data_IF_770584497615
#
_entry.id   IF_770584497615
#
_cell.length_a   1.000
_cell.length_b   1.000
_cell.length_c   1.000
_cell.angle_alpha   90.00
_cell.angle_beta   90.00
_cell.angle_gamma   90.00
#
_symmetry.space_group_name_H-M   'P 1'
#
loop_
_entity.id
_entity.type
_entity.pdbx_description
1 polymer ?
#
# COMPACT_ATOMS: atom_id res chain seq x y z
N UNK A 1 16.18 -18.37 9.45
CA UNK A 1 15.61 -16.86 9.30
C UNK A 1 17.29 -15.99 8.86
N UNK A 2 17.23 -15.64 7.95
CA UNK A 2 18.54 -13.74 7.91
C UNK A 2 18.11 -12.49 8.54
N UNK A 3 18.29 -12.18 9.18
CA UNK A 3 18.46 -10.73 10.12
C UNK A 3 18.47 -10.00 9.00
N UNK A 4 17.77 -9.37 8.63
CA UNK A 4 17.96 -7.40 7.99
C UNK A 4 18.28 -6.40 8.68
N UNK A 5 19.38 -5.60 9.04
CA UNK A 5 19.34 -5.03 10.14
C UNK A 5 19.19 -3.68 8.59
N UNK A 6 18.05 -2.99 9.49
CA UNK A 6 17.41 -1.80 9.17
C UNK A 6 17.73 -0.93 9.72
N UNK A 7 17.92 0.74 9.68
CA UNK A 7 17.73 2.09 10.71
C UNK A 7 16.78 2.16 11.21
N UNK A 8 16.68 2.15 12.59
CA UNK A 8 15.84 2.68 13.70
C UNK A 8 14.62 3.34 13.29
N UNK A 9 15.22 4.59 12.45
CA UNK A 9 14.02 5.36 11.86
C UNK A 9 12.99 4.73 11.09
N UNK A 10 13.94 3.94 10.31
CA UNK A 10 12.80 3.39 8.98
C UNK A 10 11.91 2.16 9.65
N UNK A 11 12.24 1.47 10.72
CA UNK A 11 11.97 0.77 11.40
C UNK A 11 10.36 1.04 12.08
N UNK A 12 10.80 2.47 12.34
CA UNK A 12 9.31 3.32 12.91
C UNK A 12 8.27 3.35 11.93
N UNK A 13 9.00 4.01 10.74
CA UNK A 13 8.10 3.90 9.64
C UNK A 13 7.01 2.83 9.08
N UNK A 14 7.89 1.71 8.79
CA UNK A 14 7.65 0.49 8.82
C UNK A 14 6.39 -0.01 9.67
N UNK A 15 6.61 0.35 10.93
CA UNK A 15 5.32 -0.02 11.85
C UNK A 15 4.64 0.67 11.18
N UNK A 16 4.38 1.90 11.19
CA UNK A 16 3.29 2.16 11.04
C UNK A 16 2.86 2.43 9.99
N UNK A 17 3.51 2.24 8.46
CA UNK A 17 2.81 2.04 7.42
C UNK A 17 2.13 0.26 7.27
N UNK A 18 2.59 -0.22 8.22
CA UNK A 18 1.95 -1.81 8.41
C UNK A 18 0.67 -2.14 8.90
N UNK A 19 0.34 -0.92 9.92
CA UNK A 19 -0.80 -0.71 10.91
C UNK A 19 -1.54 -0.02 9.92
N UNK A 20 -1.70 0.96 8.92
CA UNK A 20 -2.17 1.43 8.30
C UNK A 20 -3.17 0.87 6.63
N UNK A 21 -2.22 -0.38 6.39
CA UNK A 21 -1.94 -1.21 5.59
C UNK A 21 -2.51 -2.82 6.27
N UNK A 22 -2.87 -2.49 7.56
CA UNK A 22 -3.83 -3.74 7.83
C UNK A 22 -2.91 -5.06 7.88
N UNK A 23 -1.43 -5.21 7.75
CA UNK A 23 -0.41 -5.96 7.34
C UNK A 23 0.79 -6.17 8.48
N UNK A 24 1.40 -7.58 8.93
CA UNK A 24 2.62 -7.18 9.70
C UNK A 24 3.66 -6.70 9.07
N UNK A 25 4.35 -5.94 10.06
CA UNK A 25 5.76 -5.62 9.63
C UNK A 25 6.65 -6.23 8.57
N UNK A 26 6.87 -7.76 8.67
CA UNK A 26 7.37 -8.41 7.84
C UNK A 26 6.85 -8.84 6.51
N UNK A 27 5.43 -8.63 6.73
CA UNK A 27 5.01 -8.10 5.18
C UNK A 27 4.75 -6.83 4.45
N UNK A 28 4.89 -5.94 5.35
CA UNK A 28 5.07 -4.50 5.08
C UNK A 28 6.58 -4.44 4.58
N UNK A 29 7.57 -5.21 4.93
CA UNK A 29 8.91 -4.91 4.52
C UNK A 29 9.10 -5.80 2.90
N UNK A 30 8.60 -7.32 2.97
CA UNK A 30 8.52 -8.17 2.24
C UNK A 30 7.93 -7.68 0.93
N UNK A 31 6.94 -6.57 0.98
CA UNK A 31 6.27 -6.23 -0.06
C UNK A 31 7.14 -4.93 -0.71
N UNK A 32 7.30 -4.26 -0.01
CA UNK A 32 8.14 -3.12 -0.12
C UNK A 32 9.91 -3.71 -1.29
N UNK A 33 10.43 -5.00 -0.75
CA UNK A 33 11.45 -5.79 -1.09
C UNK A 33 11.07 -6.09 -2.89
N UNK A 34 9.72 -6.71 -2.73
CA UNK A 34 9.60 -7.43 -3.63
C UNK A 34 9.35 -5.93 -5.05
N UNK A 35 8.87 -5.00 -4.54
CA UNK A 35 8.00 -4.13 -5.18
C UNK A 35 9.49 -3.40 -6.38
N UNK A 36 10.42 -3.46 -5.09
CA UNK A 36 11.96 -2.70 -5.48
C UNK A 36 12.33 -3.26 -6.50
N UNK A 37 12.28 -4.99 -6.42
CA UNK A 37 12.94 -5.51 -7.49
C UNK A 37 12.52 -5.75 -8.84
N UNK A 38 10.60 -5.80 -8.24
CA UNK A 38 10.21 -5.67 -9.82
C UNK A 38 10.26 -4.25 -10.45
N UNK A 39 10.52 -3.68 -9.56
CA UNK A 39 10.89 -1.64 -10.48
C UNK A 39 12.10 -1.98 -10.92
N UNK A 40 13.56 -2.25 -10.59
CA UNK A 40 14.18 -2.82 -11.19
C UNK A 40 14.67 -3.67 -11.98
N UNK A 41 13.42 -4.71 -12.63
CA UNK A 41 13.55 -5.73 -13.53
C UNK A 41 12.55 -5.07 -14.50
N UNK A 42 11.41 -4.39 -14.23
CA UNK A 42 10.96 -3.60 -15.28
C UNK A 42 10.92 -1.91 -15.03
N UNK A 43 11.89 -1.01 -15.63
CA UNK A 43 12.03 0.32 -15.22
C UNK A 43 11.07 0.92 -16.11
N UNK A 44 10.11 0.32 -17.04
CA UNK A 44 9.25 1.61 -17.96
C UNK A 44 8.16 1.15 -17.23
N UNK A 45 7.23 0.07 -16.12
CA UNK A 45 6.38 0.21 -15.46
C UNK A 45 6.57 0.93 -14.53
N UNK A 46 4.93 1.57 -14.16
CA UNK A 46 4.79 2.21 -13.26
C UNK A 46 4.11 1.70 -12.18
N UNK A 47 4.35 1.93 -10.97
CA UNK A 47 3.57 1.31 -9.27
C UNK A 47 2.83 0.87 -9.68
N UNK A 48 1.14 1.04 -10.06
CA UNK A 48 0.10 0.46 -10.50
C UNK A 48 0.16 -0.60 -11.90
N UNK A 49 0.96 -0.73 -12.35
CA UNK A 49 0.95 -1.55 -13.52
C UNK A 49 2.02 -2.85 -12.85
N UNK A 50 3.17 -2.46 -12.23
CA UNK A 50 3.99 -3.69 -11.00
C UNK A 50 2.68 -4.06 -10.20
N UNK A 51 2.16 -3.69 -9.78
CA UNK A 51 1.06 -3.86 -8.27
C UNK A 51 -0.21 -4.55 -9.52
N UNK A 52 -0.17 -4.44 -10.57
CA UNK A 52 -1.28 -5.16 -11.14
C UNK A 52 -0.56 -7.07 -11.54
N UNK A 53 0.83 -6.49 -11.89
CA UNK A 53 1.27 -8.41 -12.44
C UNK A 53 1.16 -9.17 -10.73
N UNK A 54 1.49 -8.19 -9.92
CA UNK A 54 1.61 -8.97 -8.15
C UNK A 54 0.14 -9.85 -8.13
N UNK A 55 -1.03 -9.19 -8.37
CA UNK A 55 -1.94 -9.07 -7.79
C UNK A 55 -2.81 -10.22 -9.21
N UNK A 56 -2.12 -10.32 -10.31
CA UNK A 56 -2.66 -11.33 -11.23
C UNK A 56 -1.94 -12.79 -11.26
N UNK A 57 -0.73 -12.66 -10.50
CA UNK A 57 0.75 -13.48 -10.23
C UNK A 57 -0.38 -14.50 -9.01
N UNK A 58 -0.83 -13.51 -8.13
CA UNK A 58 -1.59 -14.32 -6.61
C UNK A 58 -2.90 -14.40 -7.08
N UNK A 59 -3.41 -14.38 -8.82
CA UNK A 59 -5.05 -15.23 -8.91
C UNK A 59 -5.75 -14.36 -7.84
N UNK A 60 -5.91 -12.78 -7.43
CA UNK A 60 -6.91 -12.07 -6.65
C UNK A 60 -7.46 -11.44 -7.57
N UNK A 61 -9.11 -12.39 -7.15
CA UNK A 61 -10.27 -12.15 -7.65
C UNK A 61 -11.12 -11.21 -6.78
N UNK A 62 -11.40 -9.93 -7.19
CA UNK A 62 -12.12 -8.77 -5.88
C UNK A 62 -13.47 -8.76 -6.19
N UNK A 63 -14.37 -9.25 -6.88
CA UNK A 63 -15.44 -9.52 -7.89
C UNK A 63 -16.73 -9.30 -6.45
N UNK A 64 -16.56 -9.99 -4.70
CA UNK A 64 -16.91 -9.63 -3.60
C UNK A 64 -16.54 -8.48 -2.54
N UNK A 65 -15.55 -7.83 -3.35
CA UNK A 65 -15.20 -6.89 -2.01
C UNK A 65 -16.12 -5.37 -2.49
N UNK A 66 -17.58 -5.03 -1.78
CA UNK A 66 -18.25 -4.34 -1.70
C UNK A 66 -17.72 -2.67 -1.32
N UNK A 67 -17.16 -1.79 -2.10
CA UNK A 67 -16.82 -0.35 -1.81
C UNK A 67 -18.06 0.46 -0.85
N UNK A 68 -17.96 -0.27 0.35
CA UNK A 68 -18.70 0.22 1.64
C UNK A 68 -18.90 1.23 2.41
N UNK A 69 -17.49 1.96 1.69
CA UNK A 69 -16.57 2.66 3.05
C UNK A 69 -15.77 3.78 2.89
N UNK A 70 -16.41 4.40 1.03
CA UNK A 70 -15.55 5.52 0.83
C UNK A 70 -16.33 6.95 0.82
N UNK A 71 -17.70 6.90 1.21
CA UNK A 71 -18.52 7.81 0.80
C UNK A 71 -18.79 8.83 2.38
N UNK A 72 -18.49 8.50 3.07
CA UNK A 72 -18.68 9.56 4.42
C UNK A 72 -17.52 10.64 4.49
N UNK A 73 -16.24 10.52 3.60
CA UNK A 73 -14.82 11.74 4.03
C UNK A 73 -14.68 13.13 3.28
N UNK A 74 -16.29 13.07 2.19
CA UNK A 74 -16.32 14.56 1.32
C UNK A 74 -17.42 15.33 1.91
N UNK A 75 -17.84 14.44 3.21
CA UNK A 75 -18.42 16.32 3.88
C UNK A 75 -18.31 16.59 4.68
N UNK A 76 -17.77 17.31 4.61
CA UNK A 76 -17.68 18.84 5.41
C UNK A 76 -16.75 19.95 4.52
N UNK A 77 -17.76 20.94 4.66
CA UNK A 77 -17.19 22.55 4.86
C UNK A 77 -17.55 22.88 3.38
N UNK A 78 -18.67 23.38 2.79
CA UNK A 78 -19.15 25.01 2.42
C UNK A 78 -20.38 25.25 2.62
N UNK A 79 -20.96 25.69 4.11
CA UNK A 79 -22.17 27.01 4.43
C UNK A 79 -20.97 27.53 5.50
N UNK A 80 -20.92 28.69 5.09
CA UNK A 80 -20.55 30.04 5.72
C UNK A 80 -20.04 31.17 5.26
N UNK A 81 -20.27 31.69 4.24
CA UNK A 81 -19.78 33.35 3.31
C UNK A 81 -20.80 33.35 2.47
N UNK A 82 -22.21 33.83 3.21
CA UNK A 82 -22.78 34.77 2.51
C UNK A 82 -22.91 35.66 3.74
N UNK A 83 -22.58 37.01 3.66
CA UNK A 83 -23.09 38.05 4.07
C UNK A 83 -23.36 39.23 3.06
#
# INVERSE_FOLDING_TARGET
>A
MGIVKIADELHEEIRKASGAMSRSINAQAEFWLKMGMLAELHPTHNYQQLLQMVMQQADVKAAGVKAAAVQELTGVADERRSA
#
